data_IF_157062443799
#
_entry.id   IF_157062443799
#
_cell.length_a   1.000
_cell.length_b   1.000
_cell.length_c   1.000
_cell.angle_alpha   90.00
_cell.angle_beta   90.00
_cell.angle_gamma   90.00
#
_symmetry.space_group_name_H-M   'P 1'
#
loop_
_entity.id
_entity.type
_entity.pdbx_description
1 polymer ?
#
# COMPACT_ATOMS: atom_id res chain seq x y z
N UNK A 1 20.31 -1.51 23.37
CA UNK A 1 20.77 -0.63 24.38
C UNK A 1 19.23 0.41 23.71
N UNK A 2 18.64 0.74 24.40
CA UNK A 2 16.79 1.34 23.95
C UNK A 2 17.39 2.58 23.59
N UNK A 3 17.29 2.92 22.34
CA UNK A 3 16.78 4.12 21.48
C UNK A 3 15.49 5.09 21.94
N UNK A 4 15.10 6.26 22.90
CA UNK A 4 14.53 6.82 23.18
C UNK A 4 12.98 7.37 22.00
N UNK A 5 11.93 7.22 22.62
CA UNK A 5 11.28 7.56 22.31
C UNK A 5 10.26 9.22 22.25
N UNK A 6 10.80 9.94 20.71
CA UNK A 6 10.66 11.55 21.25
C UNK A 6 9.32 11.71 20.42
N UNK A 7 8.38 12.25 21.52
CA UNK A 7 7.27 12.73 20.95
C UNK A 7 7.19 14.13 20.93
N UNK A 8 6.81 14.84 20.11
CA UNK A 8 6.77 16.08 19.82
C UNK A 8 5.53 16.80 20.57
N UNK A 9 5.97 18.06 21.00
CA UNK A 9 5.03 18.82 21.97
C UNK A 9 3.58 18.23 21.72
N UNK A 10 2.79 17.96 21.34
CA UNK A 10 1.37 18.28 21.04
C UNK A 10 1.38 16.10 21.23
N UNK A 11 2.12 15.50 21.85
CA UNK A 11 1.87 13.92 21.87
C UNK A 11 1.87 13.13 20.89
N UNK A 12 1.88 13.62 19.62
CA UNK A 12 2.32 13.21 18.15
C UNK A 12 3.06 12.32 17.94
N UNK A 13 3.07 10.99 18.00
CA UNK A 13 4.30 10.34 17.03
C UNK A 13 4.90 11.01 16.04
N UNK A 14 6.12 11.67 16.06
CA UNK A 14 6.98 11.81 14.53
C UNK A 14 7.02 11.06 13.98
N UNK A 15 6.61 11.12 12.74
CA UNK A 15 6.36 9.84 11.54
C UNK A 15 7.88 9.26 11.61
N UNK A 16 8.38 8.44 12.11
CA UNK A 16 9.81 7.62 11.57
C UNK A 16 9.27 6.73 10.77
N UNK A 17 10.29 6.94 9.66
CA UNK A 17 9.49 6.09 8.15
C UNK A 17 10.00 4.54 8.81
N UNK A 18 9.43 3.46 8.33
CA UNK A 18 9.31 2.15 8.36
C UNK A 18 10.20 1.41 7.75
N UNK A 19 11.83 1.59 7.77
CA UNK A 19 12.00 0.88 6.71
C UNK A 19 12.41 -0.69 7.27
N UNK A 20 11.64 -1.73 6.09
CA UNK A 20 12.22 -2.68 5.66
C UNK A 20 13.75 -3.25 5.96
N UNK A 21 13.92 -4.67 6.90
CA UNK A 21 15.23 -4.91 6.42
C UNK A 21 16.11 -4.97 5.03
N UNK A 22 15.58 -4.70 3.80
CA UNK A 22 16.15 -4.88 2.81
C UNK A 22 16.47 -3.37 1.92
N UNK A 23 16.40 -2.05 3.07
CA UNK A 23 16.71 -0.99 2.71
C UNK A 23 15.67 0.20 1.84
N UNK A 24 14.49 -0.66 1.62
CA UNK A 24 13.43 -0.11 0.52
C UNK A 24 12.31 0.78 1.45
N UNK A 25 11.79 1.91 0.89
CA UNK A 25 11.05 2.88 1.72
C UNK A 25 9.38 2.49 1.56
N UNK A 26 8.92 2.25 2.29
CA UNK A 26 7.75 1.27 2.80
C UNK A 26 6.55 2.90 2.41
N UNK A 27 5.56 2.93 1.85
CA UNK A 27 4.16 3.83 2.08
C UNK A 27 3.29 3.02 2.80
N UNK A 28 2.36 3.65 3.17
CA UNK A 28 0.88 2.74 3.16
C UNK A 28 -0.18 3.79 3.08
N UNK A 29 -1.02 2.34 1.94
CA UNK A 29 -2.54 2.72 1.75
C UNK A 29 -3.04 2.74 2.72
N UNK A 30 -4.18 3.53 3.11
CA UNK A 30 -5.26 3.38 4.06
C UNK A 30 -6.25 3.36 3.24
N UNK A 31 -7.27 2.57 3.89
CA UNK A 31 -8.68 2.35 2.77
C UNK A 31 -9.87 1.99 4.04
N UNK A 32 -11.00 2.67 3.98
CA UNK A 32 -12.10 2.42 4.63
C UNK A 32 -12.39 3.25 6.24
N UNK A 33 -13.31 3.35 6.83
CA UNK A 33 -13.56 4.37 8.11
C UNK A 33 -13.07 3.61 9.11
N UNK A 34 -12.64 2.49 9.35
CA UNK A 34 -11.44 1.62 10.00
C UNK A 34 -10.19 1.77 10.33
N UNK A 35 -9.85 2.58 8.59
CA UNK A 35 -8.61 2.94 8.38
C UNK A 35 -7.85 1.62 8.38
N UNK A 36 -7.85 1.27 7.62
CA UNK A 36 -7.27 -0.11 7.64
C UNK A 36 -5.94 0.12 6.49
N UNK A 37 -4.56 0.04 6.87
CA UNK A 37 -3.56 -0.01 6.78
C UNK A 37 -2.27 -1.75 6.25
N UNK A 38 -2.34 -0.82 4.57
CA UNK A 38 -1.91 -1.85 4.05
C UNK A 38 -0.36 -0.95 3.23
N UNK A 39 1.09 -1.82 3.82
CA UNK A 39 2.25 -1.28 3.64
C UNK A 39 2.64 -1.93 2.19
N UNK A 40 2.93 -0.86 1.72
CA UNK A 40 3.91 -1.60 -0.51
C UNK A 40 5.13 -0.33 -0.12
N UNK A 41 5.83 -0.71 -1.52
CA UNK A 41 7.19 0.18 -1.55
C UNK A 41 6.89 1.33 -1.94
N UNK A 42 6.91 2.66 -1.89
CA UNK A 42 6.64 3.63 -2.32
C UNK A 42 6.48 3.80 -3.52
N UNK A 43 7.26 3.29 -4.72
CA UNK A 43 7.10 3.33 -6.12
C UNK A 43 5.83 2.28 -6.26
N UNK A 44 5.51 1.31 -5.83
CA UNK A 44 4.00 0.83 -5.99
C UNK A 44 3.11 1.12 -5.88
N UNK A 45 3.10 1.83 -4.27
CA UNK A 45 2.36 2.96 -4.11
C UNK A 45 1.95 4.24 -4.88
N UNK A 46 2.95 4.68 -5.61
CA UNK A 46 2.65 5.73 -6.40
C UNK A 46 2.15 4.96 -7.75
N UNK A 47 2.26 4.10 -8.37
CA UNK A 47 1.43 3.74 -9.61
C UNK A 47 0.30 2.82 -9.05
N UNK A 48 -0.57 2.36 -7.74
CA UNK A 48 -1.63 2.49 -7.06
C UNK A 48 -2.15 3.93 -7.28
N UNK A 49 -1.73 5.10 -6.94
CA UNK A 49 -2.53 6.25 -6.30
C UNK A 49 -2.78 6.59 -8.09
N UNK A 50 -2.17 6.52 -9.11
CA UNK A 50 -2.24 7.45 -10.40
C UNK A 50 -3.63 6.19 -11.14
N UNK A 51 -3.54 4.68 -10.63
CA UNK A 51 -4.70 4.42 -11.41
C UNK A 51 -6.30 4.20 -10.18
N UNK A 52 -6.11 4.09 -9.23
CA UNK A 52 -7.01 4.49 -8.26
C UNK A 52 -7.67 5.79 -8.41
N UNK A 53 -7.00 6.60 -8.13
CA UNK A 53 -7.36 7.88 -9.00
C UNK A 53 -8.12 8.51 -10.31
N UNK A 54 -7.87 7.79 -11.09
CA UNK A 54 -8.15 7.87 -12.34
C UNK A 54 -9.63 6.72 -11.69
N UNK A 55 -9.68 5.85 -11.78
CA UNK A 55 -10.72 5.06 -11.31
C UNK A 55 -12.06 5.49 -10.66
N UNK A 56 -11.51 5.98 -9.36
CA UNK A 56 -12.23 6.63 -8.43
C UNK A 56 -13.13 8.49 -9.31
N UNK A 57 -12.09 9.10 -10.18
CA UNK A 57 -12.87 10.23 -10.80
C UNK A 57 -14.01 9.75 -11.71
N UNK A 58 -14.20 8.68 -12.22
CA UNK A 58 -14.81 8.08 -13.64
C UNK A 58 -16.12 7.28 -12.63
N UNK A 59 -16.33 7.20 -10.96
CA UNK A 59 -16.53 6.39 -10.04
C UNK A 59 -16.79 5.08 -10.60
N UNK A 60 -16.05 4.42 -11.15
CA UNK A 60 -15.42 2.82 -11.48
C UNK A 60 -15.05 2.00 -10.42
N UNK A 61 -15.83 1.36 -9.47
CA UNK A 61 -15.22 0.50 -8.28
C UNK A 61 -15.14 -0.97 -9.17
N UNK A 62 -13.81 -1.49 -8.12
CA UNK A 62 -13.14 -2.34 -8.69
C UNK A 62 -12.86 -3.15 -7.75
N UNK A 63 -12.27 -4.48 -8.08
CA UNK A 63 -11.28 -5.24 -7.12
C UNK A 63 -10.00 -5.40 -7.37
N UNK A 64 -9.27 -5.29 -6.19
CA UNK A 64 -7.97 -4.75 -5.94
C UNK A 64 -7.31 -6.44 -5.53
N UNK A 65 -6.72 -6.62 -5.88
CA UNK A 65 -5.60 -7.94 -5.61
C UNK A 65 -4.42 -7.78 -5.27
N UNK A 66 -3.58 -8.16 -4.38
CA UNK A 66 -2.31 -8.35 -3.91
C UNK A 66 -1.43 -10.09 -3.18
N UNK A 67 -0.11 -9.76 -3.44
CA UNK A 67 -0.02 -10.93 -2.69
C UNK A 67 0.60 -10.36 -1.24
N UNK A 68 0.31 -11.30 -0.28
CA UNK A 68 1.05 -10.99 0.87
C UNK A 68 2.67 -11.44 1.18
N UNK A 69 3.23 -10.58 2.51
CA UNK A 69 4.46 -10.99 2.27
C UNK A 69 4.53 -12.72 3.13
N UNK A 70 5.69 -13.37 2.57
CA UNK A 70 5.98 -14.59 3.38
C UNK A 70 5.82 -14.72 5.00
N UNK A 71 6.62 -13.27 4.97
CA UNK A 71 6.70 -12.81 7.17
C UNK A 71 5.26 -13.15 7.83
N UNK A 72 4.14 -12.43 7.21
CA UNK A 72 2.91 -12.40 7.73
C UNK A 72 2.01 -13.56 6.58
N UNK A 73 2.46 -13.93 5.96
CA UNK A 73 1.83 -15.34 5.13
C UNK A 73 1.68 -15.65 3.95
N UNK A 74 1.34 -16.48 3.08
CA UNK A 74 1.88 -16.92 1.76
C UNK A 74 0.55 -16.64 1.13
N UNK A 75 0.00 -15.68 1.50
CA UNK A 75 -1.76 -15.42 1.29
C UNK A 75 -1.70 -14.72 0.05
N UNK A 76 -3.64 -14.36 -0.52
CA UNK A 76 -3.30 -12.99 -1.41
C UNK A 76 -4.47 -12.97 -1.04
N UNK A 77 -4.03 -11.36 -0.57
CA UNK A 77 -5.36 -10.37 0.06
C UNK A 77 -6.34 -9.75 -0.97
N UNK A 78 -7.17 -9.09 -1.06
CA UNK A 78 -8.39 -8.61 -2.07
C UNK A 78 -9.36 -7.40 -1.28
N UNK A 79 -9.16 -6.31 -1.62
CA UNK A 79 -10.60 -5.31 -1.32
C UNK A 79 -10.95 -4.77 -2.77
N UNK A 80 -12.81 -4.55 -2.17
CA UNK A 80 -13.06 -4.16 -3.17
C UNK A 80 -12.96 -2.43 -3.21
N UNK A 81 -12.69 -1.90 -3.87
CA UNK A 81 -12.16 -0.53 -4.12
C UNK A 81 -13.27 0.65 -4.37
N UNK A 82 -13.45 1.42 -4.04
CA UNK A 82 -14.79 2.56 -4.05
C UNK A 82 -15.13 4.05 -4.05
N UNK A 83 -15.61 4.74 -4.89
CA UNK A 83 -15.52 5.96 -4.74
C UNK A 83 -16.10 6.81 -3.53
N UNK A 84 -17.09 5.47 -2.98
CA UNK A 84 -17.34 6.34 -1.67
C UNK A 84 -17.00 6.00 0.05
N UNK A 85 -15.81 5.23 -0.33
CA UNK A 85 -14.84 5.12 0.79
C UNK A 85 -13.69 5.63 0.59
N UNK A 86 -13.00 6.51 1.61
CA UNK A 86 -12.18 7.47 2.20
C UNK A 86 -11.15 6.32 1.57
N UNK A 87 -9.61 6.87 0.96
CA UNK A 87 -8.95 6.55 0.70
C UNK A 87 -8.09 7.36 0.87
N UNK A 88 -6.22 6.78 0.99
CA UNK A 88 -5.54 7.80 1.61
C UNK A 88 -4.28 6.77 1.37
N UNK A 89 -3.53 7.60 0.62
CA UNK A 89 -1.63 7.30 0.05
C UNK A 89 -0.40 8.09 1.18
N UNK A 90 -0.25 7.39 1.82
CA UNK A 90 1.07 7.83 3.11
C UNK A 90 2.49 7.60 2.57
N UNK A 91 3.06 8.23 2.20
CA UNK A 91 4.16 7.86 1.55
C UNK A 91 5.95 8.13 2.82
N UNK A 92 6.83 7.33 3.14
CA UNK A 92 7.67 7.58 3.36
C UNK A 92 8.47 7.99 2.89
N UNK A 93 9.15 8.45 1.48
CA UNK A 93 10.28 8.88 1.03
C UNK A 93 9.85 10.59 1.23
N UNK A 94 10.74 11.34 0.93
CA UNK A 94 10.45 12.62 0.85
C UNK A 94 10.52 12.81 -1.19
N UNK A 95 11.17 11.73 -1.74
CA UNK A 95 10.89 11.93 -2.96
C UNK A 95 10.03 11.17 -3.65
N UNK A 96 9.22 12.20 -5.03
CA UNK A 96 8.38 11.22 -5.60
C UNK A 96 9.34 10.17 -6.43
N UNK A 97 8.37 9.19 -6.38
CA UNK A 97 8.91 7.58 -7.56
C UNK A 97 8.60 8.18 -9.13
N UNK A 98 9.32 7.74 -9.92
CA UNK A 98 9.54 7.85 -11.19
C UNK A 98 8.52 6.72 -11.70
N UNK A 99 7.31 6.93 -12.41
CA UNK A 99 6.45 6.13 -12.93
C UNK A 99 6.97 5.49 -14.13
N UNK A 100 6.81 4.17 -14.11
CA UNK A 100 6.78 3.57 -15.37
C UNK A 100 5.44 3.39 -15.78
N UNK A 101 5.47 3.67 -17.33
CA UNK A 101 4.15 3.98 -17.99
C UNK A 101 3.67 2.89 -18.89
N UNK A 102 4.02 1.74 -19.03
CA UNK A 102 3.79 0.77 -19.16
C UNK A 102 3.29 0.30 -18.23
N UNK A 103 3.93 0.27 -17.40
CA UNK A 103 2.98 -0.89 -15.56
C UNK A 103 1.75 0.41 -15.43
N UNK A 104 1.66 1.29 -15.44
CA UNK A 104 0.69 2.28 -15.67
C UNK A 104 -0.61 1.58 -16.42
N UNK A 105 -0.07 1.86 -17.44
CA UNK A 105 -1.20 0.86 -18.86
C UNK A 105 -1.72 -0.47 -18.66
N UNK A 106 -0.97 -1.61 -17.93
CA UNK A 106 -1.27 -2.60 -18.05
C UNK A 106 -2.30 -2.69 -17.03
N UNK A 107 -1.74 -1.93 -15.60
CA UNK A 107 -2.53 -1.99 -14.59
C UNK A 107 -3.83 -1.24 -14.75
N UNK A 108 -4.30 -0.23 -15.44
CA UNK A 108 -5.40 0.54 -16.20
C UNK A 108 -6.41 -0.81 -16.67
N UNK A 109 -5.55 -1.34 -17.49
CA UNK A 109 -6.62 -2.27 -18.60
C UNK A 109 -6.85 -3.25 -17.44
N UNK A 110 -6.02 -3.82 -16.44
CA UNK A 110 -6.93 -5.08 -15.76
C UNK A 110 -7.59 -4.54 -14.60
N UNK A 111 -7.49 -2.94 -13.80
CA UNK A 111 -8.59 -2.78 -13.44
C UNK A 111 -9.83 -2.70 -13.92
N UNK A 112 -10.14 -2.87 -15.21
CA UNK A 112 -11.29 -2.41 -16.09
C UNK A 112 -11.57 -3.79 -16.21
N UNK A 113 -10.95 -4.72 -15.64
CA UNK A 113 -11.41 -6.13 -16.07
C UNK A 113 -12.56 -7.13 -15.10
N UNK A 114 -12.78 -8.37 -14.92
CA UNK A 114 -13.91 -9.05 -14.21
C UNK A 114 -12.93 -9.41 -13.29
N UNK A 115 -11.67 -9.56 -13.63
CA UNK A 115 -10.93 -10.59 -12.31
C UNK A 115 -10.13 -9.14 -11.40
N UNK A 116 -10.64 -7.80 -11.70
CA UNK A 116 -10.00 -6.84 -10.66
C UNK A 116 -8.31 -6.62 -11.27
N UNK A 117 -7.85 -5.47 -10.89
CA UNK A 117 -6.48 -5.14 -10.81
C UNK A 117 -5.81 -6.24 -9.86
N UNK A 118 -5.26 -7.32 -10.69
CA UNK A 118 -4.17 -8.30 -9.60
C UNK A 118 -2.73 -7.67 -9.83
N UNK A 119 -2.30 -7.36 -8.73
CA UNK A 119 -0.65 -6.26 -8.40
C UNK A 119 0.49 -7.42 -8.61
N UNK A 120 0.73 -7.10 -9.85
CA UNK A 120 2.08 -7.97 -10.64
C UNK A 120 3.50 -7.00 -10.56
N UNK A 121 4.44 -7.69 -10.78
CA UNK A 121 5.40 -6.71 -11.27
C UNK A 121 5.95 -6.14 -11.84
N UNK A 122 6.80 -5.23 -11.97
CA UNK A 122 6.58 -4.04 -12.77
C UNK A 122 7.78 -4.95 -13.97
N UNK A 123 6.82 -4.65 -15.33
CA UNK A 123 7.74 -4.49 -16.51
C UNK A 123 8.91 -4.40 -16.43
N UNK A 124 9.99 -5.17 -16.97
CA UNK A 124 11.25 -4.46 -17.57
C UNK A 124 12.06 -4.44 -16.06
N UNK A 125 11.38 -4.60 -15.28
CA UNK A 125 12.24 -4.88 -13.54
C UNK A 125 13.39 -5.79 -13.53
N UNK A 126 14.05 -6.56 -13.97
CA UNK A 126 15.23 -7.58 -13.75
C UNK A 126 15.53 -7.37 -12.38
N UNK A 127 14.36 -7.89 -11.42
CA UNK A 127 15.06 -8.07 -10.09
C UNK A 127 14.13 -8.89 -9.67
N UNK A 128 14.46 -10.26 -9.48
CA UNK A 128 13.65 -11.08 -8.41
C UNK A 128 12.96 -10.67 -7.25
N UNK A 129 11.83 -10.90 -7.30
CA UNK A 129 10.66 -10.40 -6.21
C UNK A 129 9.56 -9.69 -6.62
N UNK A 130 8.48 -10.75 -6.18
CA UNK A 130 6.87 -10.33 -6.03
C UNK A 130 6.77 -9.18 -5.46
N UNK A 131 5.84 -8.50 -6.02
CA UNK A 131 5.62 -7.14 -5.31
C UNK A 131 4.49 -7.40 -4.25
N UNK A 132 5.43 -7.20 -2.63
CA UNK A 132 4.48 -7.78 -1.71
C UNK A 132 4.19 -6.91 -0.86
N UNK A 133 2.82 -6.92 -0.13
CA UNK A 133 2.32 -6.19 1.04
C UNK A 133 2.43 -6.86 1.89
N UNK A 134 2.69 -6.04 3.43
CA UNK A 134 2.50 -6.43 4.81
C UNK A 134 0.99 -6.04 5.03
N UNK A 135 0.07 -6.87 5.59
CA UNK A 135 -1.15 -6.50 6.35
C UNK A 135 -0.56 -6.50 7.82
N UNK A 136 -0.93 -4.98 7.84
CA UNK A 136 -0.86 -4.75 9.14
C UNK A 136 -1.91 -4.67 10.42
N UNK A 137 -3.49 -4.82 9.83
CA UNK A 137 -4.68 -4.41 10.02
C UNK A 137 -4.56 -5.14 11.69
N UNK A 138 -4.07 -6.95 11.80
CA UNK A 138 -4.40 -7.82 12.36
C UNK A 138 -4.12 -7.29 13.77
N UNK A 139 -2.84 -6.52 13.71
CA UNK A 139 -2.17 -6.21 14.89
C UNK A 139 -2.35 -5.49 16.22
N UNK A 140 -3.55 -5.03 15.87
CA UNK A 140 -4.19 -4.02 16.36
C UNK A 140 -5.14 -4.21 17.42
N UNK A 141 -5.34 -5.57 17.88
CA UNK A 141 -6.39 -6.00 18.53
C UNK A 141 -6.32 -6.66 20.14
N UNK A 142 -4.89 -6.78 20.55
CA UNK A 142 -4.93 -7.12 21.65
C UNK A 142 -4.46 -5.41 22.73
N UNK A 143 -5.72 -5.00 22.87
CA UNK A 143 -5.52 -4.07 24.14
C UNK A 143 -5.99 -4.68 25.12
N UNK A 144 -5.88 -4.86 25.90
CA UNK A 144 -6.55 -5.45 27.01
C UNK A 144 -7.52 -4.47 27.77
N UNK A 145 -8.80 -4.32 27.72
CA UNK A 145 -9.22 -3.37 28.25
C UNK A 145 -9.70 -3.36 29.88
N UNK A 146 -9.27 -1.96 30.84
CA UNK A 146 -9.34 -2.35 32.06
C UNK A 146 -10.70 -2.35 32.45
#
# INVERSE_FOLDING_TARGET
MRATDTLDHEGRQLYRPRRHDRGVIIGTLVYGLQGSEFDFDDRVLAHLQVVFTAKMRRRESFMFVWRDDPSVGDGRSAAWIDSAIPLYFRYSGGKQPVLNMEWLEEMSIAAGSTQGLVLGEEPGHEGEGVVRAHDNSMKRRDHPAN
#
